data_IF_690077733039
#
_entry.id   IF_690077733039
#
_cell.length_a   1.000
_cell.length_b   1.000
_cell.length_c   1.000
_cell.angle_alpha   90.00
_cell.angle_beta   90.00
_cell.angle_gamma   90.00
#
_symmetry.space_group_name_H-M   'P 1'
#
loop_
_entity.id
_entity.type
_entity.pdbx_description
1 polymer ?
#
# COMPACT_ATOMS: atom_id res chain seq x y z
N UNK A 1 0.38 -16.46 -0.54
CA UNK A 1 0.25 -17.74 -0.54
C UNK A 1 -0.97 -17.34 0.93
N UNK A 2 -1.85 -17.86 1.22
CA UNK A 2 -2.46 -18.35 2.65
C UNK A 2 -1.47 -18.70 3.36
N UNK A 3 -2.27 -18.39 4.73
CA UNK A 3 -1.59 -19.00 6.05
C UNK A 3 -1.49 -20.44 6.44
N UNK A 4 -2.42 -21.33 6.09
CA UNK A 4 -3.27 -22.51 6.14
C UNK A 4 -2.12 -22.99 5.14
N UNK A 5 -1.23 -23.58 5.51
CA UNK A 5 0.18 -24.52 4.34
C UNK A 5 -0.29 -25.56 3.55
N UNK A 6 -1.44 -26.03 3.99
CA UNK A 6 -2.43 -27.14 3.13
C UNK A 6 -2.65 -26.88 1.77
N UNK A 7 -2.63 -25.54 1.96
CA UNK A 7 -3.35 -24.96 0.92
C UNK A 7 -2.91 -24.27 -0.42
N UNK A 8 -2.95 -24.97 -1.35
CA UNK A 8 -2.45 -24.61 -2.85
C UNK A 8 -2.71 -23.20 -3.65
N UNK A 9 -2.91 -23.04 -2.79
CA UNK A 9 -3.91 -20.89 -3.01
C UNK A 9 -2.93 -20.02 -2.91
N UNK A 10 -2.68 -18.96 -3.54
CA UNK A 10 -1.83 -17.89 -3.44
C UNK A 10 -2.66 -16.32 -4.17
N UNK A 11 -2.12 -15.39 -4.20
CA UNK A 11 -2.67 -14.52 -4.48
C UNK A 11 -1.59 -13.14 -5.06
N UNK A 12 -1.22 -12.97 -6.46
CA UNK A 12 -0.05 -11.87 -6.48
C UNK A 12 -1.12 -10.59 -7.38
N UNK A 13 -0.53 -9.23 -7.15
CA UNK A 13 -1.25 -8.44 -7.91
C UNK A 13 -0.37 -7.54 -9.06
N UNK A 14 -0.04 -7.25 -9.71
CA UNK A 14 0.29 -6.39 -10.73
C UNK A 14 -0.26 -4.88 -10.53
N UNK A 15 0.97 -4.08 -10.45
CA UNK A 15 1.43 -2.36 -10.21
C UNK A 15 0.77 -2.07 -11.12
N UNK A 16 1.50 -1.58 -12.39
CA UNK A 16 0.91 -1.00 -13.63
C UNK A 16 -0.79 -1.65 -14.14
N UNK A 17 -0.72 -2.55 -14.05
CA UNK A 17 -2.37 -3.65 -14.25
C UNK A 17 -3.38 -3.60 -13.79
N UNK A 18 -2.89 -3.01 -12.20
CA UNK A 18 -3.82 -2.55 -11.15
C UNK A 18 -5.26 -3.85 -10.40
N UNK A 19 -4.15 -5.06 -11.18
CA UNK A 19 -5.13 -6.03 -10.98
C UNK A 19 -4.59 -7.32 -9.64
N UNK A 20 -5.32 -8.20 -9.38
CA UNK A 20 -4.76 -9.85 -8.40
C UNK A 20 -5.36 -10.46 -9.45
N UNK A 21 -4.45 -11.46 -9.07
CA UNK A 21 -4.38 -12.60 -9.68
C UNK A 21 -4.58 -13.48 -8.58
N UNK A 22 -5.46 -15.01 -8.60
CA UNK A 22 -5.32 -16.23 -8.20
C UNK A 22 -4.41 -17.55 -8.35
N UNK A 23 -3.59 -17.61 -8.04
CA UNK A 23 -2.68 -18.56 -8.40
C UNK A 23 -2.95 -19.80 -7.12
N UNK A 24 -3.49 -20.99 -8.33
CA UNK A 24 -4.17 -22.41 -7.23
C UNK A 24 -3.34 -23.37 -8.34
N UNK A 25 -3.58 -24.72 -8.08
CA UNK A 25 -3.15 -25.73 -8.53
C UNK A 25 -4.61 -26.58 -9.41
N UNK A 26 -4.66 -26.97 -10.35
CA UNK A 26 -5.84 -27.61 -11.07
C UNK A 26 -5.69 -29.11 -10.29
N UNK A 27 -6.70 -29.15 -9.56
CA UNK A 27 -6.88 -30.84 -9.29
C UNK A 27 -6.77 -31.43 -10.56
N UNK A 28 -7.65 -31.43 -11.65
CA UNK A 28 -7.54 -32.46 -12.99
C UNK A 28 -6.48 -32.25 -13.57
N UNK A 29 -5.80 -31.33 -13.47
CA UNK A 29 -4.19 -31.71 -14.43
C UNK A 29 -2.59 -31.74 -13.64
N UNK A 30 -2.99 -31.26 -12.68
CA UNK A 30 -1.80 -31.19 -11.98
C UNK A 30 -0.78 -29.98 -11.47
N UNK A 31 -1.55 -28.98 -12.73
CA UNK A 31 -0.72 -27.85 -13.17
C UNK A 31 -1.29 -26.44 -12.64
N UNK A 32 -0.78 -25.53 -11.98
CA UNK A 32 -0.15 -24.33 -11.99
C UNK A 32 -1.04 -23.59 -12.74
N UNK A 33 -2.05 -22.89 -12.36
CA UNK A 33 -3.18 -21.51 -12.71
C UNK A 33 -3.35 -20.41 -12.30
N UNK A 34 -3.01 -19.48 -12.54
CA UNK A 34 -3.31 -18.15 -12.96
C UNK A 34 -4.40 -17.26 -12.84
N UNK A 35 -5.51 -17.35 -12.20
CA UNK A 35 -6.64 -16.34 -12.94
C UNK A 35 -6.78 -15.13 -12.63
N UNK A 36 -6.98 -14.12 -13.39
CA UNK A 36 -7.52 -12.96 -12.89
C UNK A 36 -8.62 -12.67 -12.25
N UNK A 37 -8.93 -12.03 -11.33
CA UNK A 37 -10.05 -12.27 -10.22
C UNK A 37 -10.59 -10.84 -9.83
N UNK A 38 -9.88 -9.75 -9.55
CA UNK A 38 -10.05 -8.44 -9.34
C UNK A 38 -9.24 -7.34 -10.17
N UNK A 39 -9.62 -6.49 -10.61
CA UNK A 39 -8.96 -4.90 -11.79
C UNK A 39 -9.96 -3.90 -11.18
N UNK A 40 -8.81 -3.35 -10.87
CA UNK A 40 -9.05 -1.89 -10.67
C UNK A 40 -9.25 -1.05 -11.99
N UNK A 41 -9.71 -0.29 -12.45
CA UNK A 41 -10.24 0.43 -13.48
C UNK A 41 -9.22 1.81 -13.21
N UNK A 42 -8.37 1.89 -14.53
CA UNK A 42 -7.59 3.39 -14.30
C UNK A 42 -9.13 5.03 -14.19
N UNK A 43 -8.55 5.83 -13.76
CA UNK A 43 -9.39 6.92 -13.49
C UNK A 43 -8.66 8.03 -14.55
N UNK A 44 -9.64 8.64 -15.60
CA UNK A 44 -9.28 9.86 -16.22
C UNK A 44 -9.25 11.07 -15.78
N UNK A 45 -8.20 12.03 -15.82
CA UNK A 45 -8.16 12.94 -14.76
C UNK A 45 -7.59 14.02 -16.26
N UNK A 46 -7.80 15.39 -15.57
CA UNK A 46 -7.88 16.62 -16.57
C UNK A 46 -5.87 17.05 -16.96
N UNK A 47 -5.80 17.78 -17.75
CA UNK A 47 -4.34 17.59 -18.44
C UNK A 47 -3.45 17.94 -17.03
N UNK A 48 -3.35 17.98 -15.84
CA UNK A 48 -2.76 18.83 -14.47
C UNK A 48 -2.99 17.73 -13.61
N UNK A 49 -1.50 18.00 -13.08
CA UNK A 49 -0.78 17.44 -11.51
C UNK A 49 -0.31 15.67 -11.77
N UNK A 50 -0.58 14.94 -13.34
CA UNK A 50 0.12 13.99 -13.79
C UNK A 50 1.57 13.95 -14.43
N UNK A 51 2.28 13.31 -13.80
CA UNK A 51 3.39 13.22 -15.05
C UNK A 51 3.38 12.08 -16.37
N UNK A 52 3.69 12.49 -16.92
CA UNK A 52 3.12 12.09 -18.74
C UNK A 52 2.33 12.08 -19.06
N UNK A 53 1.71 12.74 -20.45
CA UNK A 53 0.83 13.26 -20.92
C UNK A 53 -0.02 11.72 -21.62
N UNK A 54 -0.60 10.95 -20.39
CA UNK A 54 -1.68 9.98 -20.60
C UNK A 54 -2.29 10.52 -19.69
N UNK A 55 -3.97 10.76 -20.25
CA UNK A 55 -4.89 11.25 -19.61
C UNK A 55 -5.43 10.26 -18.39
N UNK A 56 -4.67 9.13 -18.46
CA UNK A 56 -5.64 7.95 -17.03
C UNK A 56 -4.71 7.75 -15.99
N UNK A 57 -5.12 7.83 -14.82
CA UNK A 57 -4.16 7.28 -13.83
C UNK A 57 -4.60 5.81 -13.59
N UNK A 58 -3.71 4.91 -13.23
CA UNK A 58 -3.74 3.64 -13.17
C UNK A 58 -4.02 3.48 -11.62
N UNK A 59 -4.71 2.34 -10.51
CA UNK A 59 -4.42 1.91 -9.00
C UNK A 59 -3.39 1.93 -8.55
N UNK A 60 -2.07 1.69 -9.17
CA UNK A 60 -1.11 0.91 -9.09
C UNK A 60 -0.58 0.64 -7.59
N UNK A 61 -1.28 -0.95 -7.76
CA UNK A 61 -1.07 -1.98 -6.52
C UNK A 61 0.40 -2.45 -6.31
N UNK A 62 0.50 -1.43 -4.82
CA UNK A 62 2.03 -2.09 -4.50
C UNK A 62 2.33 -3.22 -3.39
N UNK A 63 1.33 -3.77 -3.02
CA UNK A 63 1.57 -4.63 -1.55
C UNK A 63 0.01 -4.91 -1.46
N UNK A 64 0.23 -6.36 -0.56
CA UNK A 64 -1.23 -6.96 -0.30
C UNK A 64 -0.42 -7.60 1.02
N UNK A 65 -1.94 -7.71 1.69
CA UNK A 65 -1.86 -8.40 3.25
C UNK A 65 -2.61 -9.53 3.17
N UNK A 66 -2.71 -10.65 3.65
CA UNK A 66 -3.56 -11.83 3.82
C UNK A 66 -4.26 -11.81 5.81
N UNK A 67 -5.73 -11.99 5.82
CA UNK A 67 -5.55 -11.97 7.19
C UNK A 67 -5.51 -13.51 7.47
N UNK A 68 -5.07 -13.44 9.32
CA UNK A 68 -4.49 -14.44 9.76
C UNK A 68 -5.76 -15.67 10.08
N UNK A 69 -6.79 -15.71 9.35
CA UNK A 69 -7.83 -16.49 9.14
C UNK A 69 -8.06 -16.96 7.78
N UNK A 70 -7.19 -16.32 6.94
CA UNK A 70 -7.87 -16.45 5.42
C UNK A 70 -8.33 -16.05 4.74
N UNK A 71 -9.30 -15.22 5.64
CA UNK A 71 -11.00 -14.80 4.84
C UNK A 71 -10.94 -13.26 4.23
N UNK A 72 -9.82 -12.54 4.88
CA UNK A 72 -9.71 -11.17 4.28
C UNK A 72 -8.33 -11.35 3.48
N UNK A 73 -8.54 -10.30 2.38
CA UNK A 73 -7.35 -9.72 1.33
C UNK A 73 -7.07 -7.88 1.67
N UNK A 74 -5.92 -8.15 2.30
CA UNK A 74 -5.95 -6.21 2.12
C UNK A 74 -5.06 -6.03 1.15
N UNK A 75 -5.64 -4.58 -0.34
CA UNK A 75 -4.41 -4.30 -1.19
C UNK A 75 -4.42 -2.59 -1.15
N UNK A 76 -3.48 -2.11 -1.31
CA UNK A 76 -2.83 -0.86 -1.54
C UNK A 76 -2.83 -0.55 -3.10
N UNK A 77 -3.82 0.77 -3.53
CA UNK A 77 -3.67 1.51 -4.75
C UNK A 77 -2.95 2.73 -4.62
N UNK A 78 -1.54 3.06 -4.50
CA UNK A 78 -1.00 3.98 -4.32
C UNK A 78 -0.94 5.81 -4.89
N UNK A 79 -1.42 5.28 -6.22
CA UNK A 79 -2.22 6.18 -7.08
C UNK A 79 -3.23 6.65 -7.13
N UNK A 80 -4.89 5.63 -6.59
CA UNK A 80 -5.81 6.31 -6.58
C UNK A 80 -5.61 6.75 -5.20
N UNK A 81 -4.88 6.10 -4.10
CA UNK A 81 -5.42 6.54 -2.86
C UNK A 81 -6.20 5.53 -1.74
N UNK A 82 -5.82 4.40 -1.73
CA UNK A 82 -6.76 3.88 -1.34
C UNK A 82 -6.30 2.48 -0.68
N UNK A 83 -6.52 1.87 0.43
CA UNK A 83 -6.71 0.22 0.50
C UNK A 83 -8.05 -0.15 0.93
N UNK A 84 -7.99 -1.28 -0.26
CA UNK A 84 -9.05 -1.64 -0.16
C UNK A 84 -9.10 -2.93 0.44
N UNK A 85 -10.19 -3.55 1.35
CA UNK A 85 -10.63 -5.14 1.88
C UNK A 85 -11.82 -5.38 1.16
N UNK A 86 -11.06 -7.20 0.59
CA UNK A 86 -11.26 -8.11 -0.25
C UNK A 86 -11.74 -9.49 0.68
N UNK A 87 -13.34 -10.14 0.90
CA UNK A 87 -13.47 -10.82 1.30
C UNK A 87 -13.00 -12.39 0.29
N UNK A 88 -11.90 -12.97 0.65
CA UNK A 88 -11.30 -14.30 0.07
C UNK A 88 -11.93 -15.39 0.73
N UNK A 89 -12.96 -15.61 1.47
CA UNK A 89 -13.52 -16.66 1.80
C UNK A 89 -13.68 -17.67 1.07
N UNK A 90 -14.17 -17.26 -0.55
CA UNK A 90 -14.20 -17.95 -1.83
C UNK A 90 -12.91 -17.35 -2.39
N UNK A 91 -12.01 -18.20 -2.32
CA UNK A 91 -10.45 -17.78 -3.33
C UNK A 91 -11.07 -17.34 -4.84
N UNK A 92 -11.42 -18.37 -4.72
CA UNK A 92 -12.08 -17.53 -6.69
C UNK A 92 -12.72 -17.03 -7.08
N UNK A 93 -14.17 -16.16 -6.21
CA UNK A 93 -14.70 -15.06 -6.10
C UNK A 93 -14.14 -14.51 -5.14
N UNK A 94 -13.26 -13.63 -4.92
CA UNK A 94 -13.11 -12.62 -4.06
C UNK A 94 -14.05 -11.57 -4.67
N UNK A 95 -14.82 -10.86 -3.50
CA UNK A 95 -15.58 -9.17 -3.54
C UNK A 95 -14.95 -8.25 -2.58
N UNK A 96 -15.43 -6.98 -3.46
CA UNK A 96 -14.87 -5.64 -2.42
C UNK A 96 -15.96 -5.04 -1.22
N UNK A 97 -15.27 -5.47 -0.32
CA UNK A 97 -15.89 -5.58 0.78
C UNK A 97 -16.08 -4.03 1.55
N UNK A 98 -15.07 -3.27 1.54
CA UNK A 98 -14.90 -1.77 1.71
C UNK A 98 -13.64 -0.97 1.41
N UNK A 99 -13.42 0.24 1.22
CA UNK A 99 -12.40 0.59 1.18
C UNK A 99 -11.74 2.33 2.28
N UNK A 100 -11.14 2.35 2.67
CA UNK A 100 -10.51 3.50 2.93
C UNK A 100 -9.52 4.25 2.23
N UNK A 101 -9.83 5.38 2.47
CA UNK A 101 -8.85 6.04 1.62
C UNK A 101 -7.91 7.28 1.88
N UNK A 102 -6.60 7.22 1.66
CA UNK A 102 -5.49 8.28 2.50
C UNK A 102 -4.47 8.51 0.81
N UNK A 103 -4.36 9.95 1.08
CA UNK A 103 -3.57 10.56 0.05
C UNK A 103 -3.74 10.12 -0.96
N UNK A 104 -2.60 9.36 -2.38
CA UNK A 104 -2.89 9.14 -3.53
C UNK A 104 -2.39 10.90 -4.20
N UNK A 105 -2.63 9.95 -5.85
CA UNK A 105 -2.63 11.44 -7.07
C UNK A 105 -4.33 11.95 -6.61
N UNK A 106 -5.56 10.76 -6.87
CA UNK A 106 -6.78 11.08 -6.86
C UNK A 106 -7.46 11.71 -5.53
N UNK A 107 -7.18 10.80 -4.97
CA UNK A 107 -8.12 11.10 -3.61
C UNK A 107 -7.20 12.26 -2.27
N UNK A 108 -6.30 12.37 -2.70
CA UNK A 108 -5.45 13.88 -2.25
C UNK A 108 -6.21 15.25 -2.90
N UNK A 109 -6.45 14.94 -4.16
CA UNK A 109 -7.33 16.39 -4.45
C UNK A 109 -8.84 16.55 -4.42
N UNK A 110 -9.31 15.35 -3.34
CA UNK A 110 -10.82 15.35 -2.63
C UNK A 110 -10.58 15.67 -1.04
N UNK A 111 -9.33 15.14 -0.45
CA UNK A 111 -9.32 15.38 0.85
C UNK A 111 -8.25 15.33 1.36
N UNK A 112 -7.19 16.50 2.18
CA UNK A 112 -5.80 16.29 2.66
C UNK A 112 -6.06 15.89 3.92
N UNK A 113 -5.55 14.01 4.05
CA UNK A 113 -5.67 13.72 5.41
C UNK A 113 -4.49 13.92 6.47
N UNK A 114 -4.58 14.54 7.27
CA UNK A 114 -3.78 14.81 8.38
C UNK A 114 -3.22 13.95 9.93
N UNK A 115 -2.11 13.68 10.14
CA UNK A 115 -2.11 12.24 10.88
C UNK A 115 -0.48 12.90 12.31
N UNK A 116 -1.67 13.17 13.42
CA UNK A 116 -0.80 13.53 14.44
C UNK A 116 -0.46 15.37 13.69
N UNK A 117 -1.54 15.47 13.24
CA UNK A 117 -0.92 17.42 12.95
C UNK A 117 -0.19 17.38 11.50
N UNK A 118 0.34 16.17 11.00
CA UNK A 118 1.08 16.01 9.84
C UNK A 118 0.26 15.80 8.63
N UNK A 119 0.71 16.74 7.67
CA UNK A 119 -0.26 16.42 5.77
C UNK A 119 0.14 14.86 5.45
N UNK A 120 -0.48 13.77 5.40
CA UNK A 120 -0.13 12.45 4.96
C UNK A 120 0.14 12.57 3.41
N UNK A 121 1.36 12.62 2.64
CA UNK A 121 1.91 13.18 1.52
C UNK A 121 2.03 11.27 0.84
N UNK A 122 2.29 11.69 -0.16
CA UNK A 122 2.12 10.46 -1.07
C UNK A 122 0.72 9.51 -1.40
N UNK A 123 0.74 8.31 -1.55
CA UNK A 123 -0.42 7.50 -1.53
C UNK A 123 -0.04 5.71 -1.25
N UNK A 124 -0.50 5.38 -0.55
CA UNK A 124 -0.26 4.17 0.23
C UNK A 124 0.44 2.76 0.05
N UNK A 125 1.20 2.44 0.51
CA UNK A 125 2.62 1.82 -0.16
C UNK A 125 2.59 0.12 0.07
N UNK A 126 3.00 0.18 1.39
CA UNK A 126 2.83 -1.56 2.60
C UNK A 126 1.96 -1.43 3.23
N UNK A 127 1.48 -2.60 3.40
CA UNK A 127 0.84 -2.79 4.46
C UNK A 127 1.49 -4.17 5.34
N UNK A 128 0.88 -3.88 6.96
CA UNK A 128 1.35 -4.67 7.61
C UNK A 128 0.01 -4.90 8.68
N UNK A 129 -0.38 -5.87 8.62
CA UNK A 129 -1.72 -6.70 9.26
C UNK A 129 -1.30 -6.85 10.64
N UNK A 130 -1.82 -6.59 11.49
CA UNK A 130 -1.37 -7.19 13.03
C UNK A 130 -1.98 -8.72 13.46
N UNK A 131 -1.74 -9.66 13.98
CA UNK A 131 -1.95 -10.88 14.32
C UNK A 131 -3.73 -11.07 14.54
N UNK A 132 -4.11 -10.32 15.29
CA UNK A 132 -5.22 -10.03 16.04
C UNK A 132 -6.11 -9.43 14.30
N UNK A 133 -5.85 -8.99 13.74
CA UNK A 133 -6.44 -8.65 12.18
C UNK A 133 -7.22 -7.37 12.28
N UNK A 134 -7.24 -6.42 13.36
CA UNK A 134 -7.47 -5.21 13.78
C UNK A 134 -7.16 -4.05 13.34
N UNK A 135 -5.30 -3.84 12.93
CA UNK A 135 -5.10 -2.91 13.01
C UNK A 135 -3.90 -3.08 11.82
N UNK A 136 -3.94 -2.10 10.72
CA UNK A 136 -3.37 -2.55 9.70
C UNK A 136 -2.57 -1.04 9.51
N UNK A 137 -1.12 -1.45 9.71
CA UNK A 137 -0.09 0.05 9.65
C UNK A 137 0.27 0.03 7.73
N UNK A 138 0.15 1.19 7.31
CA UNK A 138 0.73 1.77 6.13
C UNK A 138 1.56 2.49 6.30
N UNK A 139 2.71 1.98 5.39
CA UNK A 139 3.71 3.39 5.01
C UNK A 139 3.57 3.65 3.57
N UNK A 140 3.76 4.86 2.90
CA UNK A 140 3.40 5.64 2.10
C UNK A 140 4.42 6.14 0.99
N UNK A 141 5.42 4.82 0.97
CA UNK A 141 6.67 5.36 0.22
C UNK A 141 7.14 4.29 -0.86
N UNK A 142 7.59 4.48 -1.86
CA UNK A 142 7.78 2.93 -2.59
C UNK A 142 9.14 2.92 -2.93
N UNK A 143 9.55 3.86 -3.69
CA UNK A 143 10.83 3.54 -4.11
C UNK A 143 11.34 5.19 -4.37
N UNK A 144 12.59 5.69 -3.64
CA UNK A 144 12.84 7.15 -3.88
C UNK A 144 12.87 7.68 -5.25
N UNK A 145 13.41 7.29 -6.39
CA UNK A 145 13.06 7.77 -7.80
C UNK A 145 11.70 7.96 -8.09
N UNK A 146 10.37 7.20 -7.87
CA UNK A 146 9.69 7.36 -8.09
C UNK A 146 8.84 7.88 -7.22
N UNK A 147 8.60 7.79 -5.63
CA UNK A 147 8.30 9.60 -5.10
C UNK A 147 8.55 10.63 -5.51
N UNK A 148 9.87 10.79 -5.86
CA UNK A 148 10.47 12.10 -6.74
C UNK A 148 10.16 11.99 -8.21
N UNK A 149 9.26 11.09 -8.86
CA UNK A 149 8.32 11.55 -9.92
C UNK A 149 7.12 12.09 -9.80
N UNK A 150 6.30 10.81 -8.96
CA UNK A 150 4.64 10.81 -8.66
C UNK A 150 4.58 11.85 -7.54
N UNK A 151 5.18 11.89 -6.46
CA UNK A 151 4.86 12.30 -4.90
C UNK A 151 5.90 13.31 -4.53
N UNK A 152 6.63 14.77 -5.51
CA UNK A 152 7.55 15.09 -5.24
C UNK A 152 7.75 16.00 -3.78
N UNK A 153 6.62 16.00 -3.31
CA UNK A 153 6.34 17.07 -2.06
C UNK A 153 6.63 15.37 -0.73
N UNK A 154 6.27 14.08 -1.15
CA UNK A 154 6.78 13.20 -0.16
C UNK A 154 8.40 13.11 0.15
N UNK A 155 8.36 13.39 -1.39
CA UNK A 155 10.33 12.94 -1.67
C UNK A 155 11.31 14.42 -0.72
N UNK A 156 10.65 15.59 -0.30
CA UNK A 156 10.78 16.36 0.39
C UNK A 156 10.74 16.42 1.69
N UNK A 157 9.29 16.09 2.24
CA UNK A 157 9.29 15.99 3.65
C UNK A 157 9.08 14.49 4.59
N UNK A 158 9.70 13.57 3.65
CA UNK A 158 9.67 12.46 3.89
C UNK A 158 8.78 11.30 4.54
N UNK A 159 8.81 10.52 4.87
CA UNK A 159 7.34 8.92 4.86
C UNK A 159 6.86 8.98 6.09
N UNK A 160 5.55 8.29 5.94
CA UNK A 160 5.09 8.41 6.85
C UNK A 160 4.52 7.15 7.25
N UNK A 161 4.30 6.35 8.28
CA UNK A 161 3.29 5.42 8.86
C UNK A 161 2.37 5.89 9.50
N UNK A 162 1.09 5.52 8.55
CA UNK A 162 -0.52 5.83 9.00
C UNK A 162 -0.75 4.10 10.03
N UNK A 163 -1.97 4.71 10.58
CA UNK A 163 -2.72 3.23 11.15
C UNK A 163 -3.88 2.97 10.67
N UNK A 164 -4.66 2.32 10.21
CA UNK A 164 -6.07 1.93 10.36
C UNK A 164 -6.83 1.09 10.96
N UNK A 165 -7.69 1.31 11.84
CA UNK A 165 -8.75 0.46 12.46
C UNK A 165 -9.36 -0.42 11.80
N UNK A 166 -9.51 -2.02 12.38
CA UNK A 166 -10.68 -2.56 11.33
C UNK A 166 -11.21 -3.40 12.27
N UNK A 167 -12.50 -3.75 12.26
CA UNK A 167 -13.37 -4.20 12.37
C UNK A 167 -13.59 -5.56 11.46
N UNK A 168 -12.87 -6.59 12.91
CA UNK A 168 -12.90 -8.24 12.15
C UNK A 168 -14.71 -8.69 11.80
N UNK A 169 -15.33 -8.24 12.33
CA UNK A 169 -16.81 -8.44 12.12
C UNK A 169 -17.53 -8.07 10.49
N UNK A 170 -16.75 -7.21 10.52
CA UNK A 170 -17.25 -5.84 8.92
C UNK A 170 -18.15 -5.37 9.38
N UNK A 171 -18.46 -5.17 10.50
CA UNK A 171 -20.16 -4.43 10.18
C UNK A 171 -19.73 -3.04 10.77
N UNK A 172 -17.98 -2.76 11.09
CA UNK A 172 -17.72 -1.46 11.13
C UNK A 172 -16.92 -0.85 9.75
N UNK A 173 -16.95 0.76 9.09
CA UNK A 173 -15.85 0.59 8.17
C UNK A 173 -14.61 0.92 8.82
N UNK A 174 -13.69 0.33 7.87
CA UNK A 174 -12.42 1.10 8.13
C UNK A 174 -12.28 2.37 8.55
N UNK A 175 -11.86 2.44 9.30
CA UNK A 175 -11.10 4.04 10.12
C UNK A 175 -9.52 4.36 9.92
N UNK A 176 -9.10 5.41 9.33
CA UNK A 176 -8.11 6.04 9.49
C UNK A 176 -7.71 6.70 10.94
N UNK A 177 -6.82 5.85 11.87
CA UNK A 177 -6.26 6.53 12.96
C UNK A 177 -6.11 8.03 12.69
N UNK A 178 -6.42 9.30 13.14
CA UNK A 178 -5.72 10.77 12.61
C UNK A 178 -4.89 11.44 14.02
N UNK A 179 -5.29 10.73 15.02
CA UNK A 179 -4.22 11.24 15.95
C UNK A 179 -3.03 9.82 16.21
N UNK A 180 -3.16 9.24 15.64
CA UNK A 180 -1.71 8.05 14.80
C UNK A 180 -0.95 8.09 13.81
N UNK A 181 0.41 8.59 13.87
CA UNK A 181 0.94 9.06 12.61
C UNK A 181 2.88 9.37 13.37
N UNK A 182 3.46 8.19 12.27
CA UNK A 182 4.68 8.66 12.54
C UNK A 182 5.43 9.15 11.28
N UNK A 183 6.40 10.09 11.81
CA UNK A 183 6.90 10.45 10.36
C UNK A 183 8.32 10.58 10.60
N UNK A 184 9.09 9.86 9.62
CA UNK A 184 10.32 9.96 8.92
C UNK A 184 10.70 11.23 8.17
N UNK A 185 11.16 12.21 8.73
CA UNK A 185 11.61 12.95 7.89
C UNK A 185 13.06 13.04 7.33
N UNK A 186 13.39 13.62 6.18
CA UNK A 186 14.44 13.59 5.26
C UNK A 186 15.63 14.19 6.06
N UNK A 187 16.55 13.93 6.14
CA UNK A 187 17.52 15.09 6.77
C UNK A 187 18.18 15.61 5.92
N UNK A 188 18.09 16.98 5.88
CA UNK A 188 18.53 18.09 4.78
C UNK A 188 19.81 18.03 5.13
N UNK A 189 21.18 17.76 4.55
CA UNK A 189 22.76 18.01 4.71
C UNK A 189 22.86 19.14 4.48
N UNK A 190 22.56 20.29 5.51
CA UNK A 190 23.68 21.25 5.73
C UNK A 190 24.74 21.87 6.75
N UNK A 191 25.12 20.98 7.64
CA UNK A 191 26.70 21.15 7.85
C UNK A 191 27.24 19.55 8.21
N UNK A 192 27.73 19.17 7.62
CA UNK A 192 28.76 18.17 8.37
C UNK A 192 29.92 18.00 6.80
N UNK A 193 30.84 19.04 7.33
CA UNK A 193 32.58 18.40 6.74
C UNK A 193 33.29 17.80 8.26
N UNK A 194 33.85 16.73 7.49
CA UNK A 194 34.80 16.90 8.78
C UNK A 194 34.26 15.34 9.63
N UNK A 195 34.19 14.49 9.53
CA UNK A 195 35.40 13.48 9.65
C UNK A 195 35.89 12.00 9.35
N UNK A 196 36.65 11.36 9.01
CA UNK A 196 37.06 10.21 8.93
C UNK A 196 36.40 8.93 9.00
N UNK A 197 36.16 8.49 8.03
CA UNK A 197 36.05 6.70 8.73
C UNK A 197 34.69 6.02 7.84
N UNK A 198 35.27 4.53 7.23
CA UNK A 198 34.67 3.85 6.31
C UNK A 198 33.63 3.37 7.32
N UNK A 199 32.49 3.75 7.16
CA UNK A 199 31.13 3.21 7.22
C UNK A 199 30.12 3.48 5.94
N UNK A 200 29.41 2.96 5.25
CA UNK A 200 28.95 3.22 4.15
C UNK A 200 27.80 3.61 4.74
N UNK A 201 27.22 5.09 4.65
CA UNK A 201 25.89 5.13 5.83
C UNK A 201 24.74 5.03 4.91
N UNK A 202 23.67 4.35 6.01
CA UNK A 202 22.49 4.01 5.75
C UNK A 202 22.28 4.88 6.00
N UNK A 203 22.07 5.86 5.09
CA UNK A 203 21.01 7.37 5.29
C UNK A 203 19.70 7.52 5.43
N UNK A 204 18.52 6.59 5.93
CA UNK A 204 17.28 6.01 5.59
C UNK A 204 16.50 6.91 5.72
N UNK A 205 15.82 7.73 5.28
CA UNK A 205 14.02 7.58 5.15
C UNK A 205 13.73 6.33 5.20
N UNK A 206 12.47 6.14 5.67
CA UNK A 206 11.94 4.54 5.91
C UNK A 206 11.30 4.79 4.94
N UNK A 207 12.06 3.82 3.87
CA UNK A 207 11.53 3.36 2.51
C UNK A 207 10.81 1.77 2.59
N UNK A 208 9.99 1.69 1.60
CA UNK A 208 8.52 0.15 1.67
C UNK A 208 9.61 -0.69 2.16
N UNK A 209 11.13 -0.95 1.62
CA UNK A 209 12.06 -2.08 2.43
C UNK A 209 12.00 -2.42 3.50
N UNK A 210 11.70 -1.54 4.84
CA UNK A 210 11.93 -1.52 6.22
C UNK A 210 11.37 -1.68 7.04
N UNK A 211 10.16 -1.74 6.59
CA UNK A 211 9.27 -2.54 7.60
C UNK A 211 8.63 -3.89 7.55
N UNK A 212 9.92 -4.38 7.88
CA UNK A 212 10.05 -6.01 8.24
C UNK A 212 10.45 -6.00 9.23
N UNK A 213 10.73 -4.79 10.26
CA UNK A 213 11.07 -4.95 11.52
C UNK A 213 10.39 -4.40 12.44
N UNK A 214 8.72 -4.43 11.69
CA UNK A 214 7.42 -3.91 12.67
C UNK A 214 6.38 -5.17 12.89
N UNK A 215 6.94 -6.23 13.50
CA UNK A 215 6.50 -7.46 13.73
C UNK A 215 7.04 -8.60 14.51
#
# INVERSE_FOLDING_TARGET
MLHHAELTHGFVCTSIGSSIYHLHKCTRSGQFIADKIVSFSPVTIGPTDWPGNCPEVPAFLTDMAISMDDLNLYVCAAFHGFVAQLDISDPFRPSLTQKVFLGGIIYKCIEQIKLNGKIYEGGPCRLQLSLDGRRLFISNSFLRNWDQHFFPKLAEVGSSIALVHIDPSGEKPMKVDKDFGIRFDFENKTNEHKNNGNTSPSNFAFYARDMRFLG
#
